data_IF_155049379005
#
_entry.id   IF_155049379005
#
_cell.length_a   1.000
_cell.length_b   1.000
_cell.length_c   1.000
_cell.angle_alpha   90.00
_cell.angle_beta   90.00
_cell.angle_gamma   90.00
#
_symmetry.space_group_name_H-M   'P 1'
#
loop_
_entity.id
_entity.type
_entity.pdbx_description
1 polymer ?
#
# COMPACT_ATOMS: atom_id res chain seq x y z
N UNK A 1 4.66 -11.48 -2.39
CA UNK A 1 4.30 -11.18 -1.48
C UNK A 1 4.42 -10.09 -0.71
N UNK A 2 3.31 -9.32 -0.37
CA UNK A 2 3.48 -7.56 0.42
C UNK A 2 4.87 -7.56 1.02
N UNK A 3 5.41 -6.49 0.94
CA UNK A 3 6.66 -6.06 1.52
C UNK A 3 6.48 -6.02 3.01
N UNK A 4 7.42 -5.89 4.16
CA UNK A 4 7.46 -5.47 5.27
C UNK A 4 7.24 -3.76 5.63
N UNK A 5 7.98 -3.39 4.51
CA UNK A 5 7.45 -1.30 4.29
C UNK A 5 6.02 -1.63 4.13
N UNK A 6 4.91 -1.77 2.85
CA UNK A 6 3.78 -2.23 2.77
C UNK A 6 2.65 -2.07 3.68
N UNK A 7 3.19 -3.47 4.83
CA UNK A 7 2.82 -3.89 6.00
C UNK A 7 3.09 -2.65 7.01
N UNK A 8 3.98 -2.16 6.85
CA UNK A 8 4.26 -0.98 7.69
C UNK A 8 2.95 0.10 7.60
N UNK A 9 3.13 0.60 6.25
CA UNK A 9 2.45 1.63 5.76
C UNK A 9 0.58 1.51 5.99
N UNK A 10 0.03 0.26 5.88
CA UNK A 10 -1.16 0.34 6.07
C UNK A 10 -1.08 0.12 7.38
N UNK A 11 -0.75 -0.36 8.33
CA UNK A 11 -0.60 -0.33 10.05
C UNK A 11 -0.61 1.40 10.33
N UNK A 12 -0.03 1.82 9.77
CA UNK A 12 -0.19 3.59 9.58
C UNK A 12 -1.29 4.14 9.46
N UNK A 13 -1.35 4.12 8.15
CA UNK A 13 -2.73 4.19 7.63
C UNK A 13 -4.20 3.81 8.29
N UNK A 14 -4.06 2.75 8.90
CA UNK A 14 -5.16 2.26 10.35
C UNK A 14 -5.50 3.10 11.44
N UNK A 15 -4.19 3.19 12.12
CA UNK A 15 -3.77 4.17 13.19
C UNK A 15 -4.38 5.41 12.82
N UNK A 16 -3.90 6.33 11.96
CA UNK A 16 -4.89 7.30 11.50
C UNK A 16 -5.94 7.31 10.90
N UNK A 17 -6.58 6.42 10.39
CA UNK A 17 -7.68 6.50 10.08
C UNK A 17 -8.64 6.13 11.33
N UNK A 18 -7.84 6.03 12.74
CA UNK A 18 -8.90 6.04 13.81
C UNK A 18 -8.76 7.47 14.73
N UNK A 19 -8.30 8.22 14.26
CA UNK A 19 -8.00 9.42 14.72
C UNK A 19 -8.75 10.21 14.04
N UNK A 20 -9.33 11.54 14.98
CA UNK A 20 -10.23 12.45 14.35
C UNK A 20 -9.92 12.99 12.90
N UNK A 21 -10.19 13.07 11.57
CA UNK A 21 -10.21 13.51 10.45
C UNK A 21 -9.72 14.82 11.00
N UNK A 22 -8.67 15.13 10.32
CA UNK A 22 -7.65 16.10 10.39
C UNK A 22 -6.87 16.95 11.11
N UNK A 23 -7.02 16.22 12.28
CA UNK A 23 -6.31 15.91 13.64
C UNK A 23 -4.60 14.95 13.50
N UNK A 24 -3.36 16.23 13.46
CA UNK A 24 -2.11 15.80 13.53
C UNK A 24 -2.16 14.94 14.44
N UNK A 25 -1.06 13.65 13.90
CA UNK A 25 -0.58 12.58 15.11
C UNK A 25 0.83 12.57 14.91
N UNK A 26 1.83 12.97 15.72
CA UNK A 26 3.19 12.97 16.04
C UNK A 26 3.91 11.45 15.46
N UNK A 27 4.93 11.49 14.45
CA UNK A 27 5.53 10.44 14.23
C UNK A 27 5.88 9.07 15.56
N UNK A 28 6.35 9.76 16.52
CA UNK A 28 6.41 8.82 17.69
C UNK A 28 5.32 8.72 17.94
N UNK A 29 4.15 8.82 18.28
CA UNK A 29 2.89 8.27 18.96
C UNK A 29 2.74 6.99 17.31
N UNK A 30 2.92 7.28 15.97
CA UNK A 30 2.48 6.37 14.98
C UNK A 30 3.36 5.08 15.35
N UNK A 31 4.12 5.64 15.47
CA UNK A 31 5.45 4.81 15.82
C UNK A 31 5.54 3.71 16.85
N UNK A 32 5.01 4.42 18.31
CA UNK A 32 4.87 3.41 19.30
C UNK A 32 3.53 2.58 19.21
N UNK A 33 2.50 3.33 18.80
CA UNK A 33 1.41 2.77 19.24
C UNK A 33 0.59 1.62 17.90
N UNK A 34 0.91 2.39 16.84
CA UNK A 34 1.29 0.68 15.66
C UNK A 34 2.37 -0.02 15.57
N UNK A 35 3.46 0.33 16.34
CA UNK A 35 4.76 -0.88 17.00
C UNK A 35 5.58 -1.05 15.40
N UNK A 36 5.62 0.22 14.68
CA UNK A 36 6.14 0.50 13.61
C UNK A 36 7.90 1.14 13.95
N UNK A 37 9.25 0.61 13.96
CA UNK A 37 10.12 1.68 13.86
C UNK A 37 10.07 2.38 13.52
N UNK A 38 10.94 3.92 14.44
CA UNK A 38 10.43 5.24 13.49
C UNK A 38 11.28 5.05 12.29
N UNK A 39 12.69 4.82 12.15
CA UNK A 39 13.39 4.74 11.66
C UNK A 39 12.49 4.48 9.72
N UNK A 40 11.86 3.63 9.96
CA UNK A 40 11.14 2.82 8.93
C UNK A 40 9.93 3.89 8.50
N UNK A 41 9.51 4.22 9.58
CA UNK A 41 8.20 4.65 9.79
C UNK A 41 8.25 6.26 8.52
N UNK A 42 9.61 6.93 9.15
CA UNK A 42 9.82 8.73 8.46
C UNK A 42 10.15 8.28 7.01
N UNK A 43 10.63 7.19 6.79
CA UNK A 43 10.15 7.25 5.01
C UNK A 43 9.41 6.72 4.66
N UNK A 44 8.13 5.54 5.38
CA UNK A 44 7.47 5.41 4.88
C UNK A 44 6.12 6.85 5.02
N UNK A 45 5.94 7.18 5.87
CA UNK A 45 5.11 8.78 5.74
C UNK A 45 5.13 9.24 4.67
N UNK A 46 6.60 9.70 4.35
CA UNK A 46 7.21 10.30 3.10
C UNK A 46 7.12 10.31 1.86
N UNK A 47 7.21 8.35 1.53
CA UNK A 47 6.34 7.99 0.28
C UNK A 47 4.97 8.16 0.34
N UNK A 48 3.73 8.08 1.61
CA UNK A 48 2.08 8.47 1.22
C UNK A 48 2.10 9.54 1.49
N UNK A 49 2.93 10.65 1.98
CA UNK A 49 2.65 12.32 1.59
C UNK A 49 2.92 12.57 0.05
N UNK A 50 3.52 12.39 -0.41
CA UNK A 50 4.52 12.65 -1.65
C UNK A 50 3.25 11.65 -2.92
N UNK A 51 2.68 10.67 -2.37
CA UNK A 51 1.67 10.01 -3.01
C UNK A 51 -0.29 10.71 -2.48
N UNK A 52 0.13 11.78 -2.07
CA UNK A 52 -1.19 12.15 -1.30
C UNK A 52 -1.96 11.71 -0.75
N UNK A 53 -1.73 10.92 -0.30
CA UNK A 53 -2.31 10.28 0.59
C UNK A 53 -2.39 10.46 2.49
N UNK A 54 -1.60 11.12 2.69
CA UNK A 54 -1.25 11.84 4.26
C UNK A 54 -0.60 13.03 3.58
N UNK A 55 -1.17 13.80 4.68
CA UNK A 55 -0.29 15.34 4.77
C UNK A 55 0.51 15.59 6.41
N UNK A 56 1.03 16.69 6.06
CA UNK A 56 1.72 16.54 7.51
C UNK A 56 1.41 18.79 8.13
N UNK A 57 1.28 18.99 9.03
CA UNK A 57 1.43 19.90 9.64
C UNK A 57 2.67 20.21 10.77
N UNK A 58 3.24 21.36 10.23
CA UNK A 58 4.83 22.27 11.11
C UNK A 58 4.23 22.50 12.36
N UNK A 59 5.28 22.49 13.46
CA UNK A 59 4.86 23.23 14.63
C UNK A 59 4.56 21.75 15.50
N UNK A 60 5.00 22.76 16.94
CA UNK A 60 4.67 21.59 18.12
C UNK A 60 3.43 20.62 18.29
N UNK A 61 2.66 21.61 17.79
CA UNK A 61 1.00 20.18 17.76
C UNK A 61 0.97 19.87 16.44
N UNK A 62 2.44 20.17 15.79
CA UNK A 62 2.28 19.06 14.19
C UNK A 62 2.27 17.65 14.10
N UNK A 63 2.40 17.15 12.87
CA UNK A 63 2.19 15.88 12.58
C UNK A 63 1.41 15.43 11.67
N UNK A 64 1.37 13.79 11.20
CA UNK A 64 0.80 13.93 10.07
C UNK A 64 -0.73 13.21 9.90
N UNK A 65 -1.56 13.00 9.18
CA UNK A 65 -3.25 13.16 9.11
C UNK A 65 -3.25 12.62 7.91
N UNK A 66 -4.58 11.59 7.69
CA UNK A 66 -5.15 11.40 6.21
C UNK A 66 -5.57 12.82 5.52
N UNK A 67 -5.54 12.54 4.08
CA UNK A 67 -5.73 13.48 3.54
C UNK A 67 -7.25 12.75 2.17
N UNK A 68 -6.94 11.65 2.31
CA UNK A 68 -8.35 10.90 1.73
C UNK A 68 -8.69 10.30 3.24
N UNK A 69 -10.36 10.12 2.39
CA UNK A 69 -11.08 9.54 3.34
C UNK A 69 -10.63 7.94 3.36
N UNK A 70 -10.86 6.76 4.54
CA UNK A 70 -10.45 5.20 4.56
C UNK A 70 -11.39 4.97 3.85
N UNK A 71 -12.31 5.04 3.35
CA UNK A 71 -12.92 4.16 2.15
C UNK A 71 -12.32 4.73 0.93
N UNK A 72 -11.50 5.28 0.79
CA UNK A 72 -10.95 5.25 -0.72
C UNK A 72 -9.17 4.84 -0.93
N UNK A 73 -8.74 4.33 0.17
CA UNK A 73 -7.40 3.94 -0.03
C UNK A 73 -7.82 2.28 0.06
N UNK A 74 -7.25 1.59 -0.93
CA UNK A 74 -7.41 0.33 -1.39
C UNK A 74 -5.99 -0.09 -0.82
N UNK A 75 -5.81 -1.66 -0.82
CA UNK A 75 -4.65 -2.13 -0.53
C UNK A 75 -3.92 -2.55 -2.48
N UNK A 76 -4.71 -2.04 -3.23
CA UNK A 76 -3.92 -2.35 -4.65
C UNK A 76 -3.45 -1.16 -4.74
N UNK A 77 -3.68 0.09 -4.16
CA UNK A 77 -2.69 1.48 -4.19
C UNK A 77 -1.36 1.16 -3.55
N UNK A 78 -1.87 1.32 -2.61
CA UNK A 78 -0.93 0.34 -1.41
C UNK A 78 0.29 -0.46 -1.75
N UNK A 79 -0.12 -1.49 -2.49
CA UNK A 79 0.94 -2.44 -2.65
C UNK A 79 1.49 -1.89 -3.99
N UNK A 80 0.98 -1.07 -4.65
CA UNK A 80 1.83 -0.68 -5.93
C UNK A 80 2.92 0.40 -5.65
N UNK A 81 1.97 1.12 -4.82
CA UNK A 81 3.11 2.03 -4.08
C UNK A 81 4.65 1.48 -3.57
N UNK A 82 4.36 0.71 -2.83
CA UNK A 82 5.52 0.38 -1.87
C UNK A 82 6.31 -0.92 -2.93
N UNK A 83 5.83 -1.89 -3.59
CA UNK A 83 6.21 -3.40 -4.38
C UNK A 83 6.24 -3.31 -5.17
N UNK A 84 5.13 -2.50 -6.08
CA UNK A 84 5.71 -2.21 -7.64
C UNK A 84 4.65 -3.03 -8.28
N UNK A 85 4.70 -3.71 -8.96
CA UNK A 85 3.48 -4.19 -10.23
C UNK A 85 3.09 -5.59 -9.19
N UNK A 86 1.78 -5.78 -9.42
CA UNK A 86 1.04 -7.33 -8.98
C UNK A 86 1.32 -7.86 -10.46
N UNK A 87 2.27 -9.00 -10.42
CA UNK A 87 2.39 -9.39 -11.44
C UNK A 87 3.04 -10.55 -10.65
N UNK A 88 3.03 -11.82 -10.84
CA UNK A 88 4.07 -12.92 -11.08
C UNK A 88 5.16 -13.31 -11.30
N UNK A 89 5.34 -12.72 -12.70
CA UNK A 89 6.26 -12.97 -13.87
C UNK A 89 6.55 -11.43 -14.52
N UNK A 90 7.14 -11.02 -14.38
CA UNK A 90 7.93 -9.52 -15.42
C UNK A 90 6.92 -9.96 -16.80
N UNK A 91 6.79 -10.33 -17.52
CA UNK A 91 5.97 -10.70 -18.49
C UNK A 91 4.43 -10.79 -18.66
N UNK A 92 4.50 -10.90 -17.24
CA UNK A 92 2.77 -10.55 -17.16
C UNK A 92 2.53 -8.98 -16.56
N UNK A 93 3.56 -8.02 -16.28
CA UNK A 93 3.68 -6.86 -16.15
C UNK A 93 3.17 -5.81 -17.05
N UNK A 94 2.39 -4.68 -16.97
CA UNK A 94 2.48 -3.94 -18.24
C UNK A 94 3.66 -2.92 -18.04
N UNK A 95 4.04 -2.25 -16.84
CA UNK A 95 5.04 -1.41 -16.90
C UNK A 95 6.06 -1.49 -16.47
N UNK A 96 6.16 -3.12 -15.89
CA UNK A 96 7.77 -3.59 -15.68
C UNK A 96 8.09 -4.79 -16.53
N UNK A 97 7.44 -4.63 -17.71
CA UNK A 97 7.51 -5.73 -19.02
C UNK A 97 9.01 -6.39 -18.76
N UNK A 98 8.91 -7.87 -19.09
CA UNK A 98 10.23 -8.48 -19.54
C UNK A 98 10.31 -9.46 -19.92
N UNK A 99 10.65 -9.91 -21.29
CA UNK A 99 10.03 -11.56 -21.41
C UNK A 99 11.33 -12.34 -20.94
N UNK A 100 11.26 -14.01 -20.04
CA UNK A 100 11.87 -14.29 -19.94
C UNK A 100 12.96 -15.15 -20.95
N UNK A 101 14.28 -15.37 -20.63
CA UNK A 101 15.31 -15.58 -21.28
C UNK A 101 14.90 -16.75 -22.40
N UNK A 102 14.30 -17.66 -22.05
CA UNK A 102 13.83 -18.67 -22.63
C UNK A 102 12.30 -18.13 -23.35
N UNK A 103 12.27 -17.46 -23.55
CA UNK A 103 10.92 -17.11 -24.27
C UNK A 103 10.64 -17.10 -25.75
N UNK A 104 10.09 -18.47 -26.41
CA UNK A 104 9.96 -17.44 -27.70
C UNK A 104 9.34 -16.90 -28.61
N UNK A 105 7.79 -17.09 -27.94
CA UNK A 105 6.51 -16.04 -28.44
C UNK A 105 5.92 -16.01 -26.97
N UNK A 106 5.78 -14.62 -26.53
CA UNK A 106 5.22 -13.84 -25.37
C UNK A 106 3.85 -14.30 -25.85
N UNK A 107 3.02 -13.94 -27.07
CA UNK A 107 1.13 -13.96 -26.97
C UNK A 107 1.17 -15.45 -27.26
N UNK A 108 1.79 -16.18 -27.50
CA UNK A 108 1.83 -17.68 -27.27
C UNK A 108 1.97 -18.28 -26.15
N UNK A 109 2.68 -17.55 -24.69
CA UNK A 109 2.76 -18.58 -23.47
C UNK A 109 1.45 -19.12 -22.97
N UNK A 110 1.22 -20.31 -22.66
CA UNK A 110 0.07 -20.57 -21.94
C UNK A 110 0.17 -20.04 -20.22
N UNK A 111 0.94 -20.17 -19.77
CA UNK A 111 1.97 -19.42 -18.61
C UNK A 111 1.63 -18.21 -18.19
N UNK A 112 1.91 -17.42 -19.31
CA UNK A 112 1.67 -15.73 -18.91
C UNK A 112 -0.07 -15.52 -19.21
N UNK A 113 -0.72 -16.37 -20.28
CA UNK A 113 -2.11 -16.22 -19.86
C UNK A 113 -2.79 -16.32 -19.13
N UNK A 114 -2.58 -17.54 -18.03
CA UNK A 114 -3.38 -18.18 -17.09
C UNK A 114 -2.51 -16.92 -16.17
N UNK A 115 -1.20 -16.50 -15.77
CA UNK A 115 -0.46 -15.38 -14.47
C UNK A 115 -1.28 -14.07 -14.96
N UNK A 116 -1.56 -14.02 -15.98
CA UNK A 116 -2.24 -12.17 -15.93
C UNK A 116 -3.89 -12.55 -15.77
N UNK A 117 -4.17 -13.74 -16.01
CA UNK A 117 -5.79 -13.82 -15.26
C UNK A 117 -5.49 -13.83 -13.82
N UNK A 118 -4.75 -14.56 -13.08
CA UNK A 118 -4.79 -14.38 -11.61
C UNK A 118 -4.42 -13.19 -11.26
N UNK A 119 -3.58 -12.28 -12.39
CA UNK A 119 -3.20 -11.08 -11.75
C UNK A 119 -4.17 -9.72 -11.75
N UNK A 120 -5.24 -10.06 -12.34
CA UNK A 120 -6.66 -9.64 -12.72
C UNK A 120 -7.35 -10.08 -11.35
N UNK A 121 -7.55 -11.09 -11.13
CA UNK A 121 -8.30 -11.67 -9.90
C UNK A 121 -7.60 -11.12 -8.39
N UNK A 122 -6.37 -10.70 -8.68
CA UNK A 122 -5.81 -10.30 -7.48
C UNK A 122 -6.04 -9.02 -7.00
N UNK A 123 -5.79 -8.41 -8.35
CA UNK A 123 -5.97 -6.91 -8.68
C UNK A 123 -7.49 -6.52 -7.84
N UNK A 124 -8.84 -7.41 -8.55
CA UNK A 124 -10.07 -7.30 -8.02
C UNK A 124 -9.95 -6.94 -6.77
N UNK A 125 -9.63 -8.22 -6.43
CA UNK A 125 -9.67 -8.80 -4.84
C UNK A 125 -9.01 -7.43 -3.68
N UNK A 126 -7.32 -6.93 -4.24
CA UNK A 126 -7.06 -6.04 -3.67
C UNK A 126 -7.88 -4.73 -3.31
N UNK A 127 -8.58 -4.67 -4.31
CA UNK A 127 -9.26 -2.96 -4.38
C UNK A 127 -10.32 -2.73 -3.74
N UNK A 128 -10.98 -3.89 -3.40
CA UNK A 128 -12.07 -4.38 -2.55
C UNK A 128 -11.48 -4.15 -0.91
N UNK A 129 -10.89 -4.29 -0.59
CA UNK A 129 -10.00 -4.21 0.47
C UNK A 129 -9.94 -2.92 1.01
N UNK A 130 -10.45 -1.76 1.94
CA UNK A 130 -9.88 -0.20 2.35
C UNK A 130 -9.46 -0.21 3.24
N UNK A 131 -8.78 0.55 4.10
CA UNK A 131 -8.49 0.80 5.35
C UNK A 131 -9.71 1.48 6.29
N UNK A 132 -10.94 1.79 5.41
CA UNK A 132 -11.88 1.62 6.35
C UNK A 132 -12.57 0.18 6.65
N UNK A 133 -12.30 -0.64 5.94
CA UNK A 133 -12.51 -2.41 5.84
C UNK A 133 -11.94 -2.61 6.98
N UNK A 134 -11.16 -2.76 6.77
CA UNK A 134 -9.56 -3.09 8.27
C UNK A 134 -9.51 -2.81 9.44
N UNK A 135 -10.21 -1.01 9.28
CA UNK A 135 -10.18 -0.74 10.89
C UNK A 135 -11.59 -1.11 11.61
N UNK A 136 -12.75 -1.73 10.63
CA UNK A 136 -13.96 -1.94 10.82
C UNK A 136 -13.88 -3.80 11.52
N UNK A 137 -12.68 -4.02 10.91
CA UNK A 137 -12.61 -5.50 11.56
C UNK A 137 -12.15 -5.61 13.01
N UNK A 138 -12.19 -6.22 13.72
CA UNK A 138 -11.89 -6.51 15.55
C UNK A 138 -11.48 -7.70 15.18
N UNK A 139 -10.35 -7.93 15.42
CA UNK A 139 -9.55 -9.22 16.09
C UNK A 139 -10.50 -9.95 16.95
N UNK A 140 -10.94 -10.87 16.63
CA UNK A 140 -11.62 -11.69 17.52
C UNK A 140 -10.59 -12.41 18.28
#
# INVERSE_FOLDING_TARGET
MISQKAKYAIKALMYLAEKPQGEPVRTIDIAKNARIPKKFLEHILLDLKNATLVSSKQGVLGGYYLMKDPENINLADIYRLFDGAVALLPCASYKYFEPCADCEDVEKCRIRHELIEVKKQTLVALKKVTIKNLIGRRSS
#
